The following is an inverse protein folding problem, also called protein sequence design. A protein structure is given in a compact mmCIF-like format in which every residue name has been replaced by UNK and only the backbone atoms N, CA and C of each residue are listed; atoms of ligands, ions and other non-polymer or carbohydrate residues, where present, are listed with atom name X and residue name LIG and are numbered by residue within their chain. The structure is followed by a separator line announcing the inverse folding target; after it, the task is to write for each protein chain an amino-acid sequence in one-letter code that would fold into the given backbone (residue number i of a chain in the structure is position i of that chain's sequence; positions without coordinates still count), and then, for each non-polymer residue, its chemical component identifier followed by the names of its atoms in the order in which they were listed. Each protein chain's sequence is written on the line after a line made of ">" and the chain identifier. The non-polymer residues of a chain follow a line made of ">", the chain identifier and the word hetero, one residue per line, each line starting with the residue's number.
data_IF_889783589319
#
_entry.id   IF_889783589319
#
_cell.length_a   1.000
_cell.length_b   1.000
_cell.length_c   1.000
_cell.angle_alpha   90.00
_cell.angle_beta   90.00
_cell.angle_gamma   90.00
#
_symmetry.space_group_name_H-M   'P 1'
#
loop_
_entity.id
_entity.type
_entity.pdbx_description
1 polymer ?
#
# COMPACT_ATOMS: atom_id res chain seq x y z
N UNK A 1 -4.01 -14.39 7.68
CA UNK A 1 -3.16 -13.99 6.70
C UNK A 1 -1.18 -13.63 7.21
N UNK A 2 -0.68 -14.93 6.83
CA UNK A 2 0.69 -14.49 7.32
C UNK A 2 1.48 -14.09 6.59
N UNK A 3 2.33 -13.00 7.06
CA UNK A 3 3.24 -12.15 6.57
C UNK A 3 4.59 -12.69 5.76
N UNK A 4 5.02 -12.56 4.75
CA UNK A 4 5.99 -13.28 4.26
C UNK A 4 7.30 -12.39 4.37
N UNK A 5 8.23 -12.78 5.19
CA UNK A 5 9.52 -11.48 5.90
C UNK A 5 10.40 -11.77 4.76
N UNK A 6 11.30 -10.57 4.14
CA UNK A 6 12.07 -10.75 2.66
C UNK A 6 13.14 -9.36 3.85
N UNK A 7 14.51 -9.97 3.67
CA UNK A 7 15.02 -7.91 3.25
C UNK A 7 14.93 -7.76 2.42
N UNK A 8 14.32 -6.55 2.53
CA UNK A 8 14.05 -5.37 1.57
C UNK A 8 16.16 -4.40 1.84
N UNK A 9 16.29 -4.15 0.43
CA UNK A 9 17.63 -3.34 0.18
C UNK A 9 16.91 -1.98 -0.14
N UNK A 10 17.46 -0.66 0.71
CA UNK A 10 16.84 0.02 0.52
C UNK A 10 17.82 1.40 0.34
N UNK A 11 17.64 2.56 -0.17
CA UNK A 11 19.00 3.51 0.51
C UNK A 11 18.82 4.28 1.19
N UNK A 12 19.62 4.91 1.95
CA UNK A 12 19.18 5.54 3.46
C UNK A 12 18.64 6.57 3.55
N UNK A 13 18.92 7.23 2.72
CA UNK A 13 18.28 8.76 1.95
C UNK A 13 16.19 8.57 2.23
N UNK A 14 16.16 7.56 0.96
CA UNK A 14 14.61 6.85 0.92
C UNK A 14 14.14 6.29 2.32
N UNK A 15 14.54 5.64 3.17
CA UNK A 15 14.15 5.23 4.07
C UNK A 15 14.11 6.18 5.20
N UNK A 16 15.03 7.31 5.46
CA UNK A 16 14.96 8.45 6.13
C UNK A 16 13.46 9.33 6.06
N UNK A 17 13.54 9.45 4.65
CA UNK A 17 12.37 9.90 4.04
C UNK A 17 10.80 8.82 4.63
N UNK A 18 10.93 7.69 4.20
CA UNK A 18 9.72 7.27 4.51
C UNK A 18 9.59 6.84 6.16
N UNK A 19 10.52 6.86 7.06
CA UNK A 19 10.29 7.12 8.39
C UNK A 19 9.66 8.40 8.79
N UNK A 20 9.81 9.48 8.35
CA UNK A 20 9.37 10.84 8.41
C UNK A 20 8.25 11.08 8.25
N UNK A 21 7.99 10.31 7.06
CA UNK A 21 6.04 10.24 5.82
C UNK A 21 5.18 9.44 7.45
N UNK A 22 6.18 8.28 8.04
CA UNK A 22 5.34 7.07 8.42
C UNK A 22 4.91 8.04 9.82
N UNK A 23 5.70 8.44 10.24
CA UNK A 23 5.53 9.60 11.86
C UNK A 23 4.11 10.57 11.58
N UNK A 24 4.51 11.27 10.65
CA UNK A 24 3.26 12.17 10.17
C UNK A 24 2.37 11.87 9.99
N UNK A 25 2.22 10.35 9.76
CA UNK A 25 0.61 9.79 9.66
C UNK A 25 0.79 8.73 10.70
N UNK A 26 0.98 8.60 11.64
CA UNK A 26 0.76 7.77 12.83
C UNK A 26 0.95 6.58 12.49
N UNK A 27 1.87 5.95 11.74
CA UNK A 27 2.06 4.41 11.15
C UNK A 27 3.39 4.08 11.73
N UNK A 28 3.50 2.35 11.62
CA UNK A 28 4.92 2.40 11.16
C UNK A 28 5.75 2.24 10.18
N UNK A 29 7.10 2.21 10.37
CA UNK A 29 7.57 1.64 8.32
C UNK A 29 7.11 1.54 7.74
N UNK A 30 7.06 0.02 8.42
CA UNK A 30 6.39 -1.07 7.52
C UNK A 30 5.09 -1.25 7.07
N UNK A 31 4.31 -0.12 7.79
CA UNK A 31 2.65 -0.62 7.75
C UNK A 31 3.40 1.02 6.03
N UNK A 32 3.62 1.74 6.48
CA UNK A 32 3.48 2.81 5.44
C UNK A 32 4.91 2.29 3.95
N UNK A 33 5.08 1.52 4.05
CA UNK A 33 5.97 0.87 2.94
C UNK A 33 4.94 0.11 2.27
N UNK A 34 4.25 -0.95 3.29
CA UNK A 34 3.19 -1.66 2.32
C UNK A 34 2.28 -1.09 2.38
N UNK A 35 1.66 0.34 2.69
CA UNK A 35 1.06 0.31 1.93
C UNK A 35 1.24 1.39 0.43
N UNK A 36 2.51 2.13 0.18
CA UNK A 36 3.39 2.37 -1.14
C UNK A 36 3.01 1.49 -1.83
N UNK A 37 3.80 0.13 -1.82
CA UNK A 37 3.88 -1.00 -2.42
C UNK A 37 2.53 -1.35 -2.88
N UNK A 38 1.68 -1.20 -2.45
CA UNK A 38 0.28 -2.03 -2.63
C UNK A 38 -0.09 -0.53 -3.93
N UNK A 39 -0.13 0.21 -2.95
CA UNK A 39 -0.96 1.42 -4.19
C UNK A 39 -0.35 1.34 -5.58
N UNK A 40 1.41 1.48 -5.08
CA UNK A 40 2.44 1.76 -7.00
C UNK A 40 1.44 0.66 -7.28
N UNK A 41 1.56 -1.23 -6.96
CA UNK A 41 0.88 -2.53 -7.66
C UNK A 41 -0.20 -2.12 -7.98
N UNK A 42 -1.45 -1.50 -8.06
CA UNK A 42 -2.88 -1.35 -8.01
C UNK A 42 -2.70 -0.59 -9.17
N UNK A 43 -2.06 0.87 -9.01
CA UNK A 43 -1.87 1.88 -10.13
C UNK A 43 -0.60 1.48 -11.47
N UNK A 44 -0.29 0.07 -11.39
CA UNK A 44 0.18 -0.29 -12.43
C UNK A 44 -0.48 -1.54 -12.78
N UNK A 45 -1.85 -1.95 -12.31
CA UNK A 45 -2.26 -2.70 -13.04
C UNK A 45 -1.45 -4.11 -12.07
N UNK A 46 -0.54 -3.88 -11.44
CA UNK A 46 -0.10 -5.32 -11.35
C UNK A 46 -0.65 -6.23 -9.79
N UNK A 47 -1.47 -5.02 -9.05
CA UNK A 47 -2.27 -6.21 -8.05
C UNK A 47 -3.48 -5.52 -8.35
N UNK A 48 -4.52 -6.93 -8.92
CA UNK A 48 -5.91 -7.11 -8.90
C UNK A 48 -6.42 -6.44 -7.71
N UNK A 49 -7.82 -5.50 -7.79
CA UNK A 49 -8.22 -5.23 -6.43
C UNK A 49 -8.54 -6.39 -5.60
N UNK A 50 -8.75 -6.60 -4.39
CA UNK A 50 -9.15 -7.25 -3.73
C UNK A 50 -10.68 -7.60 -4.44
N UNK A 51 -11.38 -8.81 -4.79
CA UNK A 51 -13.24 -9.18 -5.02
C UNK A 51 -13.49 -8.12 -4.59
N UNK A 52 -13.52 -7.14 -4.54
CA UNK A 52 -14.69 -6.35 -3.87
C UNK A 52 -16.02 -6.36 -3.80
N UNK A 53 -17.15 -6.64 -2.30
CA UNK A 53 -18.14 -7.24 -2.54
C UNK A 53 -18.73 -6.63 -3.94
N UNK A 54 -19.85 -7.40 -4.79
CA UNK A 54 -20.25 -6.85 -5.79
C UNK A 54 -21.00 -5.72 -6.06
N UNK A 55 -20.99 -4.81 -7.21
CA UNK A 55 -21.45 -3.37 -6.94
C UNK A 55 -23.27 -3.92 -6.30
N UNK A 56 -23.52 -2.46 -5.14
CA UNK A 56 -25.19 -3.10 -5.24
C UNK A 56 -25.81 -2.65 -6.34
N UNK A 57 -26.36 -3.23 -6.48
CA UNK A 57 -27.72 -3.08 -7.99
C UNK A 57 -28.36 -1.86 -7.80
N UNK A 58 -27.91 -0.57 -8.13
CA UNK A 58 -29.00 0.93 -8.06
C UNK A 58 -28.40 2.14 -8.49
N UNK A 59 -27.41 2.11 -8.43
CA UNK A 59 -26.57 3.83 -8.80
C UNK A 59 -26.28 4.00 -10.35
N UNK A 60 -27.50 4.66 -11.01
CA UNK A 60 -27.36 4.92 -12.25
C UNK A 60 -26.13 5.88 -12.55
N UNK A 61 -25.39 5.46 -13.62
CA UNK A 61 -24.11 5.91 -14.32
C UNK A 61 -24.87 6.93 -15.08
N UNK A 62 -25.02 8.37 -15.25
CA UNK A 62 -25.35 9.39 -15.53
C UNK A 62 -24.09 9.65 -16.79
#
# INVERSE_FOLDING_TARGET
>A
MTRKNFPLRISPDLYAALERWAADDLRSVNAQIEYLLTQAARQSGRLKAPPGKPPEPGEPTG
#
